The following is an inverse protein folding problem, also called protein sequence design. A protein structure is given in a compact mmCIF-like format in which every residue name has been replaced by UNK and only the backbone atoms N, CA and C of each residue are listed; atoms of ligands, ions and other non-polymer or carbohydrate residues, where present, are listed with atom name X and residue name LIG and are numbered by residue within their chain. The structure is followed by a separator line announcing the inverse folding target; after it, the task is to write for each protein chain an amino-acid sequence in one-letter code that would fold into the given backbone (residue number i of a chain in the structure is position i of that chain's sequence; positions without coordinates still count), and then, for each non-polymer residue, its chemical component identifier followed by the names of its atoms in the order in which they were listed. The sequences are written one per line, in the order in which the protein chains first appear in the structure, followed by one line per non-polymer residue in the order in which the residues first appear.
data_IF_812097604165
#
_entry.id   IF_812097604165
#
_cell.length_a   1.000
_cell.length_b   1.000
_cell.length_c   1.000
_cell.angle_alpha   90.00
_cell.angle_beta   90.00
_cell.angle_gamma   90.00
#
_symmetry.space_group_name_H-M   'P 1'
#
loop_
_entity.id
_entity.type
_entity.pdbx_description
1 polymer ?
#
# COMPACT_ATOMS: atom_id res chain seq x y z
N UNK A 1 6.19 -6.82 15.25
CA UNK A 1 4.71 -7.00 14.87
C UNK A 1 5.04 -5.32 13.56
N UNK A 2 4.31 -5.28 12.27
CA UNK A 2 4.07 -4.59 12.13
C UNK A 2 4.04 -2.49 12.16
N UNK A 3 3.58 -2.78 14.19
CA UNK A 3 3.51 -1.97 14.76
C UNK A 3 4.85 -1.36 15.21
N UNK A 4 5.58 -2.30 15.52
CA UNK A 4 7.21 -1.68 15.59
C UNK A 4 7.83 -1.03 14.57
N UNK A 5 7.54 -1.38 13.19
CA UNK A 5 8.08 -1.12 12.09
C UNK A 5 7.28 0.60 11.53
N UNK A 6 6.26 0.74 11.90
CA UNK A 6 5.76 1.88 12.04
C UNK A 6 4.94 3.04 13.16
N UNK A 7 6.05 2.75 14.16
CA UNK A 7 5.83 3.70 15.16
C UNK A 7 6.81 4.99 14.85
N UNK A 8 7.85 4.73 14.63
CA UNK A 8 8.95 5.44 13.89
C UNK A 8 8.03 7.02 13.15
N UNK A 9 7.35 6.17 12.08
CA UNK A 9 6.48 7.23 11.29
C UNK A 9 5.32 7.40 11.94
N UNK A 10 4.73 6.79 12.77
CA UNK A 10 3.20 6.95 13.24
C UNK A 10 3.32 6.78 14.43
N UNK A 11 3.65 7.95 15.53
CA UNK A 11 3.87 7.44 16.95
C UNK A 11 2.63 7.18 17.51
N UNK A 12 2.85 6.19 18.85
CA UNK A 12 1.72 5.73 19.87
C UNK A 12 1.36 4.65 18.61
N UNK A 13 1.05 3.50 17.33
CA UNK A 13 0.33 2.22 17.59
C UNK A 13 0.71 1.65 18.20
N UNK A 14 0.07 0.84 18.34
CA UNK A 14 -0.02 -0.30 19.27
C UNK A 14 -0.41 -1.43 18.50
N UNK A 15 -1.14 -1.67 17.35
CA UNK A 15 -1.17 -2.52 16.24
C UNK A 15 -2.16 -3.02 16.89
N UNK A 16 -3.20 -2.86 17.45
CA UNK A 16 -4.77 -2.86 17.42
C UNK A 16 -5.13 -2.83 16.10
N UNK A 17 -6.20 -3.79 15.21
CA UNK A 17 -6.63 -3.62 14.16
C UNK A 17 -7.37 -2.09 14.15
N UNK A 18 -7.90 -1.50 15.27
CA UNK A 18 -8.47 -0.59 15.08
C UNK A 18 -7.50 1.04 14.26
N UNK A 19 -6.83 0.62 14.61
CA UNK A 19 -5.85 1.89 14.58
C UNK A 19 -5.10 1.79 12.95
N UNK A 20 -5.42 0.30 12.05
CA UNK A 20 -5.56 0.30 10.35
C UNK A 20 -5.22 1.76 9.78
N UNK A 21 -6.33 2.11 9.66
CA UNK A 21 -6.85 3.54 8.84
C UNK A 21 -6.14 4.86 9.87
N UNK A 22 -5.84 5.09 10.92
CA UNK A 22 -4.99 6.17 11.44
C UNK A 22 -3.45 5.75 10.84
N UNK A 23 -2.85 4.33 11.11
CA UNK A 23 -1.29 4.01 10.51
C UNK A 23 -1.48 4.27 8.76
N UNK A 24 -2.57 4.22 8.50
CA UNK A 24 -2.38 4.39 6.65
C UNK A 24 -2.21 5.44 6.12
N UNK A 25 -2.73 6.64 7.02
CA UNK A 25 -3.60 7.73 6.76
C UNK A 25 -2.05 8.86 7.03
N UNK A 26 -1.28 8.19 8.29
CA UNK A 26 -0.10 8.51 8.97
C UNK A 26 1.13 8.18 8.34
N UNK A 27 1.10 7.18 7.99
CA UNK A 27 2.30 6.75 6.57
C UNK A 27 2.10 7.88 5.19
N UNK A 28 0.98 7.86 4.78
CA UNK A 28 0.50 8.85 3.38
C UNK A 28 1.41 9.92 3.71
N UNK A 29 0.80 10.72 5.19
CA UNK A 29 1.22 11.81 5.18
C UNK A 29 2.44 12.05 5.55
N UNK A 30 3.51 11.36 5.85
CA UNK A 30 4.78 10.92 6.70
C UNK A 30 5.82 10.97 4.77
N UNK A 31 4.86 10.08 4.08
CA UNK A 31 5.66 10.00 2.30
C UNK A 31 5.34 11.65 1.31
N UNK A 32 4.35 12.13 2.02
CA UNK A 32 4.25 13.38 1.33
C UNK A 32 5.05 14.51 2.24
N UNK A 33 5.65 14.37 3.48
CA UNK A 33 6.19 15.70 4.09
C UNK A 33 7.91 15.39 3.75
N UNK A 34 8.06 13.91 3.42
CA UNK A 34 9.30 13.04 3.00
C UNK A 34 9.86 13.79 1.44
N UNK A 35 8.60 14.17 0.72
CA UNK A 35 8.85 14.59 -0.65
C UNK A 35 8.30 13.49 -2.14
N UNK A 36 7.41 12.70 -1.33
CA UNK A 36 6.94 11.42 -2.79
C UNK A 36 5.58 11.85 -1.78
N UNK A 37 4.85 12.36 -2.53
CA UNK A 37 3.29 12.98 -2.75
C UNK A 37 2.47 12.24 -3.92
N UNK A 38 3.18 11.37 -4.87
CA UNK A 38 2.40 11.26 -5.69
C UNK A 38 1.65 10.03 -5.65
N UNK A 39 0.81 9.62 -6.45
CA UNK A 39 -0.28 8.52 -6.67
C UNK A 39 -0.10 8.12 -7.71
N UNK A 40 -0.70 6.83 -8.16
CA UNK A 40 -0.69 6.15 -9.24
C UNK A 40 -1.39 7.27 -10.71
N UNK A 41 -2.53 8.43 -10.08
CA UNK A 41 -3.06 8.62 -11.32
C UNK A 41 -2.06 9.88 -11.61
N UNK A 42 -1.24 10.38 -10.33
CA UNK A 42 -0.40 11.38 -11.27
C UNK A 42 0.85 10.74 -12.11
N UNK A 43 0.98 9.59 -11.85
CA UNK A 43 2.41 8.67 -12.98
C UNK A 43 1.30 8.56 -13.99
N UNK A 44 0.32 8.56 -14.42
CA UNK A 44 -0.67 8.61 -15.84
C UNK A 44 -0.77 6.46 -15.58
N UNK A 45 -1.75 6.51 -14.62
CA UNK A 45 -2.16 5.19 -14.55
C UNK A 45 -3.54 5.60 -14.19
N UNK A 46 -4.82 4.24 -14.62
CA UNK A 46 -5.95 4.53 -14.26
C UNK A 46 -7.02 3.51 -13.95
N UNK A 47 -8.09 3.15 -13.85
CA UNK A 47 -8.63 2.18 -13.00
C UNK A 47 -8.79 1.18 -14.14
N UNK A 48 -8.53 1.16 -15.51
CA UNK A 48 -8.45 0.48 -17.06
C UNK A 48 -6.86 -0.15 -16.37
N UNK A 49 -5.87 0.28 -15.54
CA UNK A 49 -4.62 -0.28 -15.75
C UNK A 49 -4.64 -1.38 -14.66
N UNK A 50 -5.60 -1.01 -13.67
CA UNK A 50 -5.46 -2.42 -12.75
C UNK A 50 -5.43 -3.86 -12.92
N UNK A 51 -6.16 -4.18 -13.70
CA UNK A 51 -6.21 -5.70 -13.85
C UNK A 51 -5.03 -6.12 -14.28
N UNK A 52 -4.03 -5.18 -15.33
CA UNK A 52 -2.95 -5.13 -15.87
C UNK A 52 -2.35 -5.44 -14.89
N UNK A 53 -1.53 -4.20 -13.58
CA UNK A 53 -0.92 -3.94 -12.96
C UNK A 53 -0.95 -5.49 -11.34
N UNK A 54 -2.52 -6.16 -11.91
CA UNK A 54 -2.53 -6.92 -10.73
C UNK A 54 -2.02 -8.18 -11.42
N UNK A 55 -2.35 -8.82 -12.59
CA UNK A 55 -1.41 -9.65 -13.09
C UNK A 55 0.22 -9.49 -13.23
N UNK A 56 0.59 -8.58 -13.69
CA UNK A 56 2.14 -8.36 -13.59
C UNK A 56 2.76 -8.82 -12.29
N UNK A 57 2.03 -8.38 -11.26
CA UNK A 57 2.25 -8.93 -10.09
C UNK A 57 2.70 -9.96 -9.15
N UNK A 58 2.03 -11.28 -10.33
CA UNK A 58 1.94 -12.33 -10.20
C UNK A 58 2.39 -13.49 -11.20
N UNK A 59 2.79 -12.71 -12.20
CA UNK A 59 3.33 -12.99 -13.25
C UNK A 59 5.05 -12.72 -13.55
N UNK A 60 5.53 -11.50 -13.01
CA UNK A 60 7.24 -11.20 -12.81
C UNK A 60 7.51 -11.99 -11.98
N UNK A 61 8.62 -13.27 -12.45
CA UNK A 61 9.09 -13.96 -11.67
C UNK A 61 9.87 -13.34 -10.22
N UNK A 62 9.99 -12.51 -10.23
CA UNK A 62 10.68 -12.10 -8.95
C UNK A 62 10.07 -11.65 -8.21
N UNK A 63 8.67 -11.23 -8.44
CA UNK A 63 7.63 -10.83 -7.82
C UNK A 63 6.85 -11.23 -6.81
N UNK A 64 6.57 -12.88 -7.12
CA UNK A 64 6.04 -13.47 -6.62
C UNK A 64 6.75 -14.03 -5.37
N UNK A 65 7.79 -14.14 -5.05
CA UNK A 65 8.53 -13.72 -3.96
C UNK A 65 8.42 -13.59 -3.54
N UNK A 66 8.07 -11.64 -3.33
CA UNK A 66 7.72 -10.52 -2.41
C UNK A 66 6.67 -11.08 -2.19
N UNK A 67 5.75 -11.46 -2.96
CA UNK A 67 4.32 -11.86 -2.16
C UNK A 67 4.16 -12.83 -1.31
N UNK A 68 5.35 -13.54 -1.77
CA UNK A 68 5.05 -15.03 -0.66
C UNK A 68 5.78 -14.47 1.17
N UNK A 69 6.53 -12.93 0.87
CA UNK A 69 6.91 -12.45 2.06
C UNK A 69 5.88 -11.39 2.85
N UNK A 70 4.67 -11.74 2.38
CA UNK A 70 3.79 -10.50 2.64
C UNK A 70 3.31 -11.05 4.23
N UNK A 71 3.01 -10.78 5.57
CA UNK A 71 2.53 -10.75 6.55
C UNK A 71 1.19 -11.23 6.37
N UNK A 72 0.24 -11.13 5.62
CA UNK A 72 -0.81 -11.94 5.83
C UNK A 72 -1.11 -12.17 4.24
N UNK A 73 -2.37 -12.82 3.79
CA UNK A 73 -2.86 -13.50 2.32
C UNK A 73 -2.71 -12.20 1.43
N UNK A 74 -1.77 -12.52 0.53
CA UNK A 74 -1.60 -11.80 -0.71
C UNK A 74 -2.12 -12.06 -1.58
N UNK A 75 -3.43 -12.76 -1.72
CA UNK A 75 -4.35 -12.92 -3.20
C UNK A 75 -5.02 -11.81 -4.50
N UNK A 76 -5.09 -12.41 -5.21
CA UNK A 76 -5.25 -11.31 -6.61
C UNK A 76 -6.16 -10.28 -5.76
N UNK A 77 -7.28 -10.68 -5.08
CA UNK A 77 -8.12 -10.01 -5.02
C UNK A 77 -7.91 -8.50 -3.43
N UNK A 78 -6.91 -8.43 -3.11
CA UNK A 78 -6.21 -7.98 -2.22
C UNK A 78 -5.20 -6.78 -2.41
N UNK A 79 -4.84 -7.55 -3.79
CA UNK A 79 -2.97 -6.97 -4.42
C UNK A 79 -3.98 -6.04 -5.34
N UNK A 80 -5.04 -6.40 -6.16
CA UNK A 80 -6.58 -5.87 -7.24
C UNK A 80 -6.94 -4.49 -6.22
N UNK A 81 -6.93 -4.56 -5.27
CA UNK A 81 -7.75 -4.09 -3.99
C UNK A 81 -6.38 -2.45 -3.67
N UNK A 82 -5.32 -2.82 -3.28
CA UNK A 82 -4.01 -2.01 -3.15
C UNK A 82 -3.89 -1.07 -4.55
N UNK A 83 -3.78 -1.39 -5.54
CA UNK A 83 -3.77 -0.67 -6.79
C UNK A 83 -4.45 0.03 -6.45
N UNK A 84 -6.17 -0.23 -6.75
CA UNK A 84 -6.98 0.33 -6.59
C UNK A 84 -7.21 1.63 -5.55
N UNK A 85 -6.50 1.30 -4.82
CA UNK A 85 -7.16 2.17 -3.16
C UNK A 85 -5.59 3.17 -3.58
N UNK A 86 -4.58 2.90 -4.01
CA UNK A 86 -3.43 3.77 -4.31
C UNK A 86 -3.88 4.63 -5.53
N UNK A 87 -4.17 4.88 -6.24
CA UNK A 87 -5.22 5.71 -7.34
C UNK A 87 -4.94 7.37 -7.12
N UNK A 88 -5.64 7.37 -5.67
CA UNK A 88 -5.58 8.66 -5.45
C UNK A 88 -5.59 8.80 -4.01
N UNK A 89 -5.23 10.01 -2.90
CA UNK A 89 -5.18 10.16 -1.74
C UNK A 89 -5.98 9.63 -1.09
N UNK A 90 -5.09 9.14 0.30
CA UNK A 90 -6.12 8.32 1.51
C UNK A 90 -7.18 9.94 2.48
N UNK A 91 -6.31 10.05 2.81
CA UNK A 91 -6.16 11.90 3.70
C UNK A 91 -7.21 12.81 2.32
N UNK A 92 -7.94 13.19 2.33
CA UNK A 92 -8.62 14.02 1.43
C UNK A 92 -8.80 15.42 2.55
#
# INVERSE_FOLDING_TARGET
MLSDVLVSIVPGQKGDPAEAESAAKGVEKWLIASGAPEKLADEGFSAADIDKLTELAFTTPSLNFLLSLAPDKADRAAVRQIYADSLTPLNK
#
